data_IF_283053757306
#
_entry.id   IF_283053757306
#
_cell.length_a   1.000
_cell.length_b   1.000
_cell.length_c   1.000
_cell.angle_alpha   90.00
_cell.angle_beta   90.00
_cell.angle_gamma   90.00
#
_symmetry.space_group_name_H-M   'P 1'
#
loop_
_entity.id
_entity.type
_entity.pdbx_description
1 polymer ?
#
# COMPACT_ATOMS: atom_id res chain seq x y z
N UNK A 1 -13.83 -27.70 55.75
CA UNK A 1 -14.80 -27.22 54.84
C UNK A 1 -14.10 -26.84 53.81
N UNK A 2 -13.26 -27.20 52.34
CA UNK A 2 -13.32 -25.95 51.88
C UNK A 2 -14.21 -25.33 51.20
N UNK A 3 -13.69 -23.82 51.13
CA UNK A 3 -14.92 -22.94 50.51
C UNK A 3 -14.72 -23.20 48.71
N UNK A 4 -15.67 -23.30 47.96
CA UNK A 4 -15.84 -23.43 46.56
C UNK A 4 -15.42 -22.23 45.77
N UNK A 5 -14.37 -22.72 45.16
CA UNK A 5 -14.07 -21.18 44.21
C UNK A 5 -14.93 -21.20 43.49
N UNK A 6 -16.07 -20.02 43.20
CA UNK A 6 -16.82 -19.32 42.44
C UNK A 6 -16.16 -19.07 40.84
N UNK A 7 -16.38 -20.40 39.58
CA UNK A 7 -15.55 -19.66 38.37
C UNK A 7 -15.81 -18.74 38.08
N UNK A 8 -15.23 -17.26 37.70
CA UNK A 8 -15.76 -16.48 37.12
C UNK A 8 -15.97 -16.79 35.68
N UNK A 9 -17.26 -16.81 35.41
CA UNK A 9 -18.04 -17.02 34.27
C UNK A 9 -17.95 -15.64 33.20
N UNK A 10 -16.41 -16.09 32.27
CA UNK A 10 -16.24 -14.85 31.51
C UNK A 10 -17.17 -14.46 30.26
N UNK A 11 -17.94 -13.42 30.58
CA UNK A 11 -19.23 -13.24 29.75
C UNK A 11 -18.51 -12.41 29.08
N UNK A 12 -18.03 -13.25 27.12
CA UNK A 12 -17.64 -12.80 26.45
C UNK A 12 -19.15 -11.85 25.81
N UNK A 13 -19.06 -10.41 26.10
CA UNK A 13 -20.13 -9.39 25.13
C UNK A 13 -19.24 -9.39 23.88
N UNK A 14 -20.37 -10.47 23.12
CA UNK A 14 -19.87 -9.80 21.49
C UNK A 14 -20.44 -8.29 21.52
N UNK A 15 -19.42 -7.34 21.67
CA UNK A 15 -19.65 -6.04 21.20
C UNK A 15 -19.72 -6.00 19.94
N UNK A 16 -20.99 -5.76 19.27
CA UNK A 16 -20.52 -5.46 17.41
C UNK A 16 -20.15 -3.79 17.59
N UNK A 17 -19.53 -4.13 16.66
CA UNK A 17 -18.80 -3.00 16.33
C UNK A 17 -19.84 -1.41 15.40
N UNK A 18 -19.57 -0.07 15.79
CA UNK A 18 -20.09 0.37 15.27
C UNK A 18 -19.78 0.67 13.43
N UNK A 19 -20.58 1.16 12.51
CA UNK A 19 -20.44 1.40 11.16
C UNK A 19 -18.77 2.33 11.39
N UNK A 20 -18.77 3.75 12.00
CA UNK A 20 -17.83 4.01 11.92
C UNK A 20 -17.08 3.42 12.81
N UNK A 21 -16.86 2.32 14.10
CA UNK A 21 -15.46 1.77 14.15
C UNK A 21 -14.80 1.08 13.10
N UNK A 22 -16.33 0.26 12.16
CA UNK A 22 -15.44 -0.70 11.18
C UNK A 22 -14.75 -0.12 10.15
N UNK A 23 -15.14 0.93 9.64
CA UNK A 23 -14.52 2.34 8.92
C UNK A 23 -12.57 2.57 9.41
N UNK A 24 -12.55 2.97 10.54
CA UNK A 24 -11.19 3.19 10.85
C UNK A 24 -10.70 2.15 11.43
N UNK A 25 -11.34 1.13 12.05
CA UNK A 25 -10.96 -0.54 12.27
C UNK A 25 -10.12 -0.58 10.33
N UNK A 26 -10.54 -0.71 9.59
CA UNK A 26 -10.66 -0.84 8.08
C UNK A 26 -9.13 -0.27 7.44
N UNK A 27 -9.31 1.39 8.30
CA UNK A 27 -7.93 2.22 7.82
C UNK A 27 -7.02 2.04 8.38
N UNK A 28 -6.58 1.33 9.81
CA UNK A 28 -5.37 0.76 10.90
C UNK A 28 -5.25 -0.57 9.83
N UNK A 29 -6.06 -1.19 9.70
CA UNK A 29 -5.71 -2.69 8.80
C UNK A 29 -4.90 -2.39 7.67
N UNK A 30 -5.28 -1.23 6.60
CA UNK A 30 -4.45 -1.04 5.92
C UNK A 30 -2.89 -0.31 5.71
N UNK A 31 -2.75 -0.06 6.96
CA UNK A 31 -1.45 0.42 7.78
C UNK A 31 -0.98 -0.71 7.85
N UNK A 32 -1.24 -1.58 8.08
CA UNK A 32 -0.45 -2.89 8.77
C UNK A 32 -0.84 -2.77 10.29
N UNK A 33 -1.58 -2.10 10.86
CA UNK A 33 -1.47 -2.22 12.00
C UNK A 33 -3.00 -3.08 12.82
N UNK A 34 -2.30 -4.19 13.22
CA UNK A 34 -3.00 -4.77 14.19
C UNK A 34 -4.18 -4.74 15.26
N UNK A 35 -5.20 -5.28 15.59
CA UNK A 35 -6.30 -4.37 16.36
C UNK A 35 -5.63 -4.63 17.90
N UNK A 36 -4.27 -5.21 18.32
CA UNK A 36 -4.00 -5.80 19.46
C UNK A 36 -3.23 -4.67 19.50
N UNK A 37 -2.06 -4.20 18.58
CA UNK A 37 -1.08 -3.01 18.51
C UNK A 37 -1.92 -1.71 19.43
N UNK A 38 -2.95 -1.56 18.41
CA UNK A 38 -3.43 -0.66 18.81
C UNK A 38 -4.69 -0.39 20.10
N UNK A 39 -4.45 -1.61 20.61
CA UNK A 39 -5.10 -1.90 22.10
C UNK A 39 -3.98 -1.52 23.50
N UNK A 40 -2.97 -1.80 23.08
CA UNK A 40 -2.18 -1.29 24.15
C UNK A 40 -2.61 -0.83 25.87
N UNK A 41 -3.28 0.50 25.77
CA UNK A 41 -3.81 0.82 26.74
C UNK A 41 -5.96 1.12 26.21
N UNK A 42 -6.62 1.07 27.46
CA UNK A 42 -7.63 1.35 27.09
C UNK A 42 -8.00 3.40 27.07
N UNK A 43 -6.73 4.21 27.29
CA UNK A 43 -6.88 5.55 27.35
C UNK A 43 -5.98 5.41 25.93
N UNK A 44 -5.03 4.65 25.56
CA UNK A 44 -4.20 5.16 24.49
C UNK A 44 -5.52 5.05 22.67
N UNK A 45 -6.08 3.96 23.50
CA UNK A 45 -7.04 3.33 22.20
C UNK A 45 -8.51 4.61 21.98
N UNK A 46 -9.11 5.52 23.36
CA UNK A 46 -9.91 6.20 23.34
C UNK A 46 -9.44 7.58 22.70
N UNK A 47 -7.93 7.76 22.74
CA UNK A 47 -7.34 9.05 22.39
C UNK A 47 -7.30 8.63 20.50
N UNK A 48 -6.70 7.18 20.19
CA UNK A 48 -6.76 7.03 18.76
C UNK A 48 -7.82 6.73 17.72
N UNK A 49 -8.45 6.72 18.60
CA UNK A 49 -10.54 6.13 17.81
C UNK A 49 -10.77 7.91 17.44
N UNK A 50 -10.56 8.35 18.80
CA UNK A 50 -11.38 9.52 18.68
C UNK A 50 -10.89 10.47 18.13
N UNK A 51 -9.75 10.90 17.08
CA UNK A 51 -8.71 11.35 16.23
C UNK A 51 -9.71 10.89 14.77
N UNK A 52 -9.94 9.85 14.43
CA UNK A 52 -10.19 9.04 13.27
C UNK A 52 -11.88 9.01 13.29
N UNK A 53 -12.54 9.36 14.39
CA UNK A 53 -14.05 9.25 14.33
C UNK A 53 -14.74 10.11 13.60
N UNK A 54 -14.27 11.47 13.27
CA UNK A 54 -15.29 12.28 12.61
C UNK A 54 -14.65 12.28 10.93
N UNK A 55 -13.72 12.37 10.83
CA UNK A 55 -13.29 11.63 9.08
C UNK A 55 -13.84 10.59 8.55
N UNK A 56 -14.12 9.31 9.88
CA UNK A 56 -14.85 8.44 9.44
C UNK A 56 -15.93 8.47 8.87
N UNK A 57 -16.84 9.14 9.91
CA UNK A 57 -18.16 9.69 10.00
C UNK A 57 -18.62 10.40 8.54
N UNK A 58 -17.56 11.27 8.31
CA UNK A 58 -17.90 12.18 7.15
C UNK A 58 -17.49 11.20 5.63
N UNK A 59 -16.80 10.45 5.60
CA UNK A 59 -16.78 9.72 5.00
C UNK A 59 -17.87 8.22 4.57
N UNK A 60 -18.20 8.15 5.73
CA UNK A 60 -19.88 7.35 5.64
C UNK A 60 -20.81 7.94 5.09
N UNK A 61 -20.45 9.09 5.40
CA UNK A 61 -21.94 10.28 4.58
C UNK A 61 -21.44 10.57 3.57
N UNK A 62 -20.33 10.69 3.09
CA UNK A 62 -20.10 10.77 1.78
C UNK A 62 -20.34 9.30 0.82
N UNK A 63 -19.53 7.88 1.69
CA UNK A 63 -19.93 7.10 0.82
C UNK A 63 -21.49 6.39 0.63
N UNK A 64 -22.55 6.84 1.47
CA UNK A 64 -23.38 6.29 1.86
C UNK A 64 -23.63 4.62 2.23
N UNK A 65 -22.21 4.39 2.37
CA UNK A 65 -21.95 2.57 2.83
C UNK A 65 -20.74 2.48 3.50
N UNK A 66 -20.85 1.66 4.20
CA UNK A 66 -19.50 1.34 5.24
C UNK A 66 -18.73 0.35 4.02
N UNK A 67 -19.42 -0.58 3.16
CA UNK A 67 -18.76 -1.07 1.88
C UNK A 67 -18.12 -0.05 1.00
N UNK A 68 -18.71 0.63 0.52
CA UNK A 68 -17.65 1.97 -0.37
C UNK A 68 -16.97 2.97 0.33
N UNK A 69 -17.00 3.23 1.74
CA UNK A 69 -16.03 3.33 2.45
C UNK A 69 -14.88 2.78 2.44
N UNK A 70 -14.86 1.93 2.86
CA UNK A 70 -13.80 0.48 2.73
C UNK A 70 -12.93 -0.06 1.61
N UNK A 71 -13.93 0.29 0.19
CA UNK A 71 -12.76 0.41 -1.09
C UNK A 71 -12.39 1.36 -1.24
N UNK A 72 -13.37 2.69 -0.54
CA UNK A 72 -12.26 3.96 -1.70
C UNK A 72 -11.10 4.25 -0.61
N UNK A 73 -11.05 3.26 0.65
CA UNK A 73 -9.95 3.47 1.68
C UNK A 73 -8.95 2.86 0.63
N UNK A 74 -9.10 1.46 0.14
CA UNK A 74 -8.66 0.16 -0.33
C UNK A 74 -8.17 0.76 -1.51
N UNK A 75 -8.51 1.35 -1.95
CA UNK A 75 -8.07 2.10 -3.21
C UNK A 75 -6.64 3.35 -3.12
N UNK A 76 -7.14 4.05 -2.30
CA UNK A 76 -5.78 4.92 -1.95
C UNK A 76 -4.95 4.75 -1.19
N UNK A 77 -4.98 3.14 -0.41
CA UNK A 77 -4.29 2.44 0.51
C UNK A 77 -2.90 1.88 -0.30
N UNK A 78 -3.38 1.26 -1.45
CA UNK A 78 -3.04 0.69 -2.82
C UNK A 78 -1.83 1.73 -3.54
N UNK A 79 -2.91 2.66 -4.07
CA UNK A 79 -2.35 3.83 -4.98
C UNK A 79 -0.84 4.31 -4.04
N UNK A 80 -1.31 4.72 -2.51
CA UNK A 80 -0.24 5.42 -1.59
C UNK A 80 0.97 4.79 -1.53
N UNK A 81 0.61 3.40 -0.92
CA UNK A 81 1.57 2.39 -1.03
C UNK A 81 2.33 1.87 -2.04
N UNK A 82 2.32 2.19 -3.23
CA UNK A 82 2.80 1.58 -4.18
C UNK A 82 3.92 3.33 -5.15
N UNK A 83 3.49 4.30 -4.19
CA UNK A 83 4.02 5.46 -4.22
C UNK A 83 5.02 5.96 -2.55
N UNK A 84 5.26 4.54 -1.89
CA UNK A 84 5.92 5.17 -0.75
C UNK A 84 4.84 6.19 -0.08
N UNK A 85 3.99 6.59 -0.37
CA UNK A 85 3.36 7.89 0.50
C UNK A 85 2.73 7.50 1.56
N UNK A 86 2.58 8.38 2.71
CA UNK A 86 1.54 8.24 3.49
C UNK A 86 0.07 9.02 3.30
N UNK A 87 -0.56 8.13 4.08
CA UNK A 87 -2.29 8.63 3.33
C UNK A 87 -2.97 8.51 4.91
N UNK A 88 -4.05 9.37 5.12
CA UNK A 88 -5.19 9.69 5.94
C UNK A 88 -5.81 9.15 5.53
N UNK A 89 -7.28 9.06 6.21
CA UNK A 89 -8.84 9.19 5.65
C UNK A 89 -9.12 10.57 4.53
N UNK A 90 -8.52 11.48 5.28
CA UNK A 90 -8.49 12.39 4.54
C UNK A 90 -8.12 12.87 3.57
N UNK A 91 -7.13 11.85 3.22
CA UNK A 91 -6.49 11.85 1.49
C UNK A 91 -7.37 10.71 0.97
N UNK A 92 -8.51 10.20 1.63
CA UNK A 92 -9.48 9.64 0.74
C UNK A 92 -10.49 10.70 0.02
N UNK A 93 -10.74 12.21 0.88
CA UNK A 93 -11.43 12.79 0.51
C UNK A 93 -10.89 13.54 -1.00
N UNK A 94 -9.64 13.68 -0.19
CA UNK A 94 -8.84 14.67 -1.73
C UNK A 94 -9.03 13.86 -2.76
N UNK A 95 -8.97 12.56 -2.97
CA UNK A 95 -8.75 11.70 -4.14
C UNK A 95 -10.21 10.90 -4.44
N UNK A 96 -11.46 11.32 -4.04
CA UNK A 96 -12.63 11.23 -4.00
C UNK A 96 -13.08 11.04 -5.56
N UNK A 97 -12.53 12.38 -6.06
CA UNK A 97 -13.71 12.01 -7.96
C UNK A 97 -12.42 11.43 -8.33
N UNK A 98 -11.38 11.40 -7.85
CA UNK A 98 -10.25 10.73 -8.80
C UNK A 98 -9.84 9.57 -8.91
N UNK A 99 -10.90 8.45 -7.62
CA UNK A 99 -11.06 7.19 -7.19
C UNK A 99 -10.73 6.09 -8.18
N UNK A 100 -11.41 6.60 -9.31
CA UNK A 100 -11.47 5.33 -10.33
C UNK A 100 -9.87 5.51 -11.61
N UNK A 101 -9.40 6.57 -11.21
CA UNK A 101 -8.15 7.14 -12.07
C UNK A 101 -6.89 6.37 -11.26
N UNK A 102 -6.91 6.39 -9.90
CA UNK A 102 -6.07 6.08 -9.05
C UNK A 102 -5.30 4.48 -9.42
N UNK A 103 -4.43 4.39 -10.19
CA UNK A 103 -3.69 3.47 -10.52
C UNK A 103 -2.36 3.53 -9.64
N UNK A 104 -2.12 1.85 -9.12
CA UNK A 104 -1.25 2.07 -8.46
C UNK A 104 0.20 2.17 -9.31
N UNK A 105 1.08 2.62 -8.86
CA UNK A 105 2.65 2.70 -9.42
C UNK A 105 2.95 1.27 -10.23
N UNK A 106 2.99 1.29 -11.41
CA UNK A 106 3.48 -0.10 -12.36
C UNK A 106 4.81 -0.42 -12.03
N UNK A 107 5.03 -1.67 -11.79
CA UNK A 107 5.89 -2.38 -10.96
C UNK A 107 6.86 -2.74 -12.25
N UNK A 108 7.70 -1.49 -12.71
CA UNK A 108 8.50 -1.95 -13.98
C UNK A 108 9.40 -3.00 -13.52
N UNK A 109 9.55 -4.31 -13.83
CA UNK A 109 10.85 -4.97 -14.56
C UNK A 109 11.87 -4.08 -15.59
N UNK A 110 13.01 -4.15 -14.88
CA UNK A 110 13.76 -4.03 -16.04
C UNK A 110 14.91 -4.97 -16.01
N UNK A 111 15.12 -5.60 -17.42
CA UNK A 111 15.92 -6.95 -17.49
C UNK A 111 17.20 -6.33 -17.46
N UNK A 112 18.27 -7.68 -16.53
CA UNK A 112 19.60 -7.45 -16.58
C UNK A 112 19.50 -8.89 -16.95
N UNK A 113 21.57 -8.71 -17.56
CA UNK A 113 22.50 -9.60 -17.85
C UNK A 113 23.43 -9.68 -17.22
N UNK A 114 23.60 -10.71 -16.06
CA UNK A 114 25.31 -10.40 -15.24
C UNK A 114 25.53 -9.31 -14.72
N UNK A 115 24.39 -8.56 -14.08
CA UNK A 115 24.34 -7.23 -13.19
C UNK A 115 24.47 -6.03 -14.93
N UNK A 116 24.63 -6.41 -15.81
CA UNK A 116 24.26 -5.31 -16.83
C UNK A 116 23.13 -4.76 -17.41
N UNK A 117 22.40 -4.00 -17.02
CA UNK A 117 21.16 -3.39 -17.88
C UNK A 117 21.08 -4.08 -19.51
N UNK A 118 19.53 -4.74 -20.13
CA UNK A 118 19.43 -4.38 -21.31
C UNK A 118 18.68 -3.75 -21.70
N UNK A 119 18.39 -3.65 -22.92
CA UNK A 119 17.40 -2.50 -23.71
C UNK A 119 16.77 -3.55 -25.10
N UNK A 120 15.45 -3.64 -25.04
CA UNK A 120 14.80 -4.48 -26.11
C UNK A 120 14.63 -3.58 -27.56
N UNK A 121 15.62 -4.03 -28.56
CA UNK A 121 15.13 -3.25 -29.99
C UNK A 121 14.21 -3.89 -30.48
N UNK A 122 12.96 -2.97 -30.86
CA UNK A 122 12.42 -2.75 -31.53
C UNK A 122 12.39 -3.39 -33.24
N UNK A 123 13.20 -2.45 -33.60
CA UNK A 123 13.64 -2.73 -35.06
C UNK A 123 14.07 -4.25 -35.71
N UNK A 124 15.29 -4.45 -34.63
CA UNK A 124 16.10 -5.82 -34.59
C UNK A 124 15.35 -6.96 -34.39
N UNK A 125 14.63 -6.73 -33.60
CA UNK A 125 13.94 -7.62 -32.45
C UNK A 125 14.86 -8.44 -31.76
N UNK A 126 15.80 -8.10 -31.21
CA UNK A 126 17.18 -8.74 -30.23
C UNK A 126 16.89 -7.97 -29.16
N UNK A 127 17.60 -8.05 -28.09
CA UNK A 127 18.48 -7.62 -27.14
C UNK A 127 19.32 -7.26 -27.23
N UNK A 128 20.23 -6.28 -26.39
CA UNK A 128 21.36 -5.76 -26.34
C UNK A 128 21.81 -5.85 -25.08
N UNK A 129 22.60 -6.24 -24.25
CA UNK A 129 23.26 -5.74 -23.38
C UNK A 129 24.25 -4.17 -23.41
N UNK A 130 23.99 -3.23 -22.28
CA UNK A 130 24.58 -2.26 -22.28
C UNK A 130 25.80 -2.27 -21.34
N UNK A 131 27.03 -2.49 -21.80
CA UNK A 131 27.79 -2.39 -20.86
C UNK A 131 28.50 -1.13 -19.38
N UNK A 132 28.76 -1.46 -18.38
CA UNK A 132 29.39 -0.62 -17.98
C UNK A 132 30.25 0.97 -18.85
N UNK A 133 30.93 0.41 -19.83
CA UNK A 133 31.72 1.32 -20.39
C UNK A 133 30.52 2.24 -21.28
N UNK A 134 29.18 1.61 -21.71
CA UNK A 134 28.24 2.13 -22.34
C UNK A 134 28.28 1.39 -24.31
N UNK A 135 28.61 0.62 -24.50
CA UNK A 135 28.88 0.16 -25.05
C UNK A 135 27.61 -1.07 -25.45
N UNK A 136 27.33 -1.18 -26.70
CA UNK A 136 25.72 -1.84 -26.45
C UNK A 136 25.91 -3.24 -27.37
N UNK A 137 26.09 -4.51 -26.48
CA UNK A 137 26.49 -5.83 -26.98
C UNK A 137 25.26 -6.42 -27.50
N UNK A 138 25.16 -7.57 -28.48
CA UNK A 138 24.07 -8.30 -29.17
C UNK A 138 23.85 -9.51 -27.78
N UNK A 139 22.72 -9.49 -27.35
CA UNK A 139 22.26 -10.82 -26.34
C UNK A 139 22.36 -12.31 -27.42
N UNK A 140 23.16 -13.02 -27.06
CA UNK A 140 22.96 -14.40 -27.52
C UNK A 140 22.36 -15.51 -26.64
N UNK A 141 22.33 -14.90 -25.35
CA UNK A 141 21.65 -16.17 -24.85
C UNK A 141 20.43 -16.93 -24.62
N UNK A 142 20.03 -17.45 -23.62
CA UNK A 142 18.37 -17.88 -23.32
C UNK A 142 18.06 -16.77 -22.91
N UNK A 143 16.30 -16.56 -22.58
CA UNK A 143 15.77 -15.86 -22.01
C UNK A 143 15.46 -16.27 -20.56
N UNK A 144 15.81 -17.58 -20.00
CA UNK A 144 16.01 -17.98 -18.91
C UNK A 144 17.32 -17.19 -18.19
N UNK A 145 17.70 -16.70 -18.81
CA UNK A 145 18.89 -15.89 -18.48
C UNK A 145 19.25 -14.77 -18.25
N UNK A 146 17.86 -14.02 -18.66
CA UNK A 146 17.74 -12.41 -18.51
C UNK A 146 17.05 -12.64 -16.81
N UNK A 147 17.45 -11.66 -15.80
CA UNK A 147 17.28 -11.09 -14.89
C UNK A 147 16.71 -9.98 -14.62
N UNK A 148 15.13 -10.48 -14.62
CA UNK A 148 14.58 -9.05 -13.76
C UNK A 148 14.20 -8.55 -12.50
N UNK A 149 14.87 -7.57 -12.59
CA UNK A 149 14.58 -6.64 -11.01
C UNK A 149 13.93 -6.14 -10.90
N UNK A 150 13.15 -6.22 -10.07
CA UNK A 150 12.07 -4.75 -9.81
C UNK A 150 13.07 -3.80 -9.11
N UNK A 151 12.95 -2.88 -10.18
CA UNK A 151 13.41 -1.15 -9.31
C UNK A 151 12.14 -0.52 -8.91
N UNK A 152 12.69 -0.60 -7.17
CA UNK A 152 11.55 0.22 -6.72
C UNK A 152 11.73 2.05 -7.43
N UNK A 153 10.64 2.38 -7.93
CA UNK A 153 10.94 3.64 -9.08
C UNK A 153 11.02 4.71 -7.82
N UNK A 154 12.52 5.03 -7.63
CA UNK A 154 13.19 6.27 -6.53
C UNK A 154 12.02 7.29 -6.99
N UNK A 155 11.60 8.03 -6.45
CA UNK A 155 11.39 9.54 -6.73
C UNK A 155 12.28 10.92 -7.00
N UNK A 156 13.54 10.20 -7.15
CA UNK A 156 14.38 11.37 -7.96
C UNK A 156 14.84 10.73 -9.25
N UNK A 157 14.98 11.70 -10.54
CA UNK A 157 15.68 11.68 -11.41
C UNK A 157 15.04 10.94 -12.61
N UNK A 158 14.11 11.20 -13.55
CA UNK A 158 14.21 10.70 -14.73
C UNK A 158 13.54 12.16 -15.72
N UNK A 159 14.69 13.09 -15.54
CA UNK A 159 14.52 13.77 -16.27
C UNK A 159 16.25 14.68 -16.43
N UNK A 160 16.87 14.65 -17.54
CA UNK A 160 18.73 14.81 -17.68
C UNK A 160 18.64 15.92 -17.68
N UNK A 161 20.45 15.89 -16.40
CA UNK A 161 21.14 16.96 -17.14
C UNK A 161 22.23 16.26 -18.45
N UNK A 162 22.19 16.18 -19.54
CA UNK A 162 22.79 16.81 -20.43
C UNK A 162 23.13 18.32 -20.27
N UNK A 163 24.36 18.88 -19.67
CA UNK A 163 24.76 20.01 -19.66
C UNK A 163 26.24 20.63 -20.52
N UNK A 164 25.79 20.81 -21.85
CA UNK A 164 26.51 21.56 -22.83
C UNK A 164 27.01 22.75 -21.62
#
# INVERSE_FOLDING_TARGET
MPKEKKSLKNNKKNHQETDIQKIVNHYFYTKGLTLDEIKENARKKKIIYSRFTRPAKELLELAGSVKKAKKAIDKVAYWAKSRNLDYSIETVFKKWLELDRLKPKEIVRKPYFQGNPMVWSTAEKKWYVVSEEGEWLEFEGKDRDIEWKTIKPSSKSIYGQSKK
#
